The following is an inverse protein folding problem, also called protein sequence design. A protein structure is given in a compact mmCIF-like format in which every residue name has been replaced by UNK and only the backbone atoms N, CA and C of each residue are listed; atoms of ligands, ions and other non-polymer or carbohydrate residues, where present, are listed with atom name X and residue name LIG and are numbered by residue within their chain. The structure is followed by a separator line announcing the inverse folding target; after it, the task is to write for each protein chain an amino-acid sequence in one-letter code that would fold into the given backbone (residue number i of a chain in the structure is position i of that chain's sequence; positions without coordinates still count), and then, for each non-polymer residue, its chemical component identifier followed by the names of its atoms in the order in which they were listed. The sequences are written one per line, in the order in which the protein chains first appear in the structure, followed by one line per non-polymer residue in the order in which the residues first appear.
data_IF_162627156513
#
_entry.id   IF_162627156513
#
_cell.length_a   1.000
_cell.length_b   1.000
_cell.length_c   1.000
_cell.angle_alpha   90.00
_cell.angle_beta   90.00
_cell.angle_gamma   90.00
#
_symmetry.space_group_name_H-M   'P 1'
#
loop_
_entity.id
_entity.type
_entity.pdbx_description
1 polymer ?
#
# COMPACT_ATOMS: atom_id res chain seq x y z
N UNK A 1 -20.17 14.82 -9.63
CA UNK A 1 -20.19 13.87 -10.31
C UNK A 1 -21.83 12.91 -10.09
N UNK A 2 -22.58 12.36 -11.21
CA UNK A 2 -23.59 11.59 -11.18
C UNK A 2 -23.26 10.16 -11.07
N UNK A 3 -24.15 9.46 -10.31
CA UNK A 3 -24.26 8.34 -10.03
C UNK A 3 -24.05 6.89 -10.92
N UNK A 4 -24.20 7.27 -12.18
CA UNK A 4 -23.47 6.84 -13.55
C UNK A 4 -22.49 6.68 -13.78
N UNK A 5 -21.66 7.42 -13.17
CA UNK A 5 -20.31 7.55 -13.76
C UNK A 5 -19.14 6.67 -12.45
N UNK A 6 -19.82 6.20 -11.53
CA UNK A 6 -19.10 5.49 -10.69
C UNK A 6 -18.63 4.25 -10.96
N UNK A 7 -19.99 3.44 -11.37
CA UNK A 7 -20.48 2.55 -11.47
C UNK A 7 -19.00 1.13 -12.40
N UNK A 8 -18.31 1.92 -13.24
CA UNK A 8 -17.62 1.24 -13.47
C UNK A 8 -16.16 1.24 -12.98
N UNK A 9 -15.75 2.16 -11.48
CA UNK A 9 -14.78 2.37 -10.72
C UNK A 9 -14.80 0.88 -10.29
N UNK A 10 -15.72 0.17 -9.89
CA UNK A 10 -15.96 -1.01 -8.99
C UNK A 10 -15.39 -2.07 -10.00
N UNK A 11 -14.83 -2.11 -10.87
CA UNK A 11 -14.53 -3.63 -11.84
C UNK A 11 -12.69 -3.81 -11.66
N UNK A 12 -12.43 -4.60 -11.31
CA UNK A 12 -11.13 -4.86 -11.77
C UNK A 12 -10.16 -4.14 -12.18
N UNK A 13 -10.35 -4.26 -13.25
CA UNK A 13 -9.56 -3.20 -14.56
C UNK A 13 -9.85 -1.77 -14.71
N UNK A 14 -10.51 -1.12 -13.88
CA UNK A 14 -10.47 0.13 -13.25
C UNK A 14 -10.05 0.44 -12.86
N UNK A 15 -9.90 -0.59 -11.40
CA UNK A 15 -8.85 -0.46 -10.44
C UNK A 15 -7.18 0.31 -11.33
N UNK A 16 -7.13 -1.25 -11.64
CA UNK A 16 -5.60 -1.17 -12.29
C UNK A 16 -4.96 0.54 -13.17
N UNK A 17 -5.90 0.20 -13.77
CA UNK A 17 -6.25 1.63 -15.12
C UNK A 17 -5.82 3.29 -14.01
N UNK A 18 -6.51 3.15 -13.08
CA UNK A 18 -6.20 4.13 -11.70
C UNK A 18 -4.99 4.26 -11.22
N UNK A 19 -5.12 2.92 -11.24
CA UNK A 19 -2.92 2.83 -10.20
C UNK A 19 -2.08 3.14 -10.89
N UNK A 20 -2.50 2.86 -12.45
CA UNK A 20 -1.38 3.73 -13.42
C UNK A 20 -1.47 5.22 -13.56
N UNK A 21 -2.53 5.62 -13.38
CA UNK A 21 -2.97 7.28 -13.68
C UNK A 21 -2.15 7.70 -12.56
N UNK A 22 -2.72 7.16 -11.65
CA UNK A 22 -1.69 8.11 -10.16
C UNK A 22 -0.43 8.28 -10.13
N UNK A 23 0.42 7.13 -10.50
CA UNK A 23 1.71 6.83 -9.98
C UNK A 23 2.65 7.85 -11.00
N UNK A 24 2.15 7.65 -12.41
CA UNK A 24 2.58 8.89 -13.64
C UNK A 24 2.64 10.61 -12.47
N UNK A 25 1.77 10.59 -12.12
CA UNK A 25 0.95 12.46 -11.67
C UNK A 25 1.95 12.77 -10.37
N UNK A 26 2.87 11.71 -9.82
CA UNK A 26 3.37 12.36 -8.62
C UNK A 26 4.72 11.90 -8.18
N UNK A 27 6.20 13.23 -8.40
CA UNK A 27 7.40 12.64 -7.85
C UNK A 27 7.12 12.41 -6.67
N UNK A 28 8.19 10.70 -6.38
CA UNK A 28 8.45 10.09 -5.61
C UNK A 28 9.01 10.92 -4.03
N UNK A 29 8.17 11.49 -3.07
CA UNK A 29 8.22 11.53 -1.80
C UNK A 29 8.03 10.69 -0.51
N UNK A 30 8.32 9.31 -0.99
CA UNK A 30 8.28 8.51 0.24
C UNK A 30 9.04 8.55 1.36
N UNK A 31 8.29 9.41 2.14
CA UNK A 31 9.09 9.31 3.85
C UNK A 31 9.19 7.61 4.22
N UNK A 32 10.06 7.80 4.47
CA UNK A 32 10.52 5.50 5.11
C UNK A 32 9.76 5.83 6.37
N UNK A 33 8.71 6.20 7.00
CA UNK A 33 8.32 5.64 8.12
C UNK A 33 7.13 5.20 8.62
N UNK A 34 6.84 4.12 8.81
CA UNK A 34 6.07 2.87 8.80
C UNK A 34 4.91 3.92 10.37
N UNK A 35 4.14 4.30 9.42
CA UNK A 35 3.37 5.33 10.16
C UNK A 35 2.10 4.23 10.67
N UNK A 36 2.36 4.48 11.99
CA UNK A 36 1.96 3.85 13.33
C UNK A 36 -0.04 4.00 12.89
N UNK A 37 -0.33 2.85 12.63
CA UNK A 37 -2.23 3.10 12.84
C UNK A 37 -2.81 2.68 14.25
N UNK A 38 -3.71 3.82 14.57
CA UNK A 38 -3.91 3.48 15.81
C UNK A 38 -5.71 4.22 15.84
N UNK A 39 -5.72 3.05 16.78
CA UNK A 39 -7.59 2.59 16.62
C UNK A 39 -8.12 3.13 17.76
N UNK A 40 -9.15 3.41 18.51
CA UNK A 40 -9.66 3.56 19.74
C UNK A 40 -11.25 3.43 19.75
N UNK A 41 -11.94 2.75 20.79
CA UNK A 41 -13.22 2.57 20.72
C UNK A 41 -13.12 2.82 22.43
N UNK A 42 -14.66 3.27 23.16
CA UNK A 42 -14.62 2.80 24.13
C UNK A 42 -15.95 1.75 24.25
N UNK A 43 -15.86 0.25 25.36
CA UNK A 43 -16.41 -0.55 25.29
C UNK A 43 -17.01 -0.81 26.90
N UNK A 44 -18.14 -0.99 27.31
CA UNK A 44 -18.76 -0.55 28.88
C UNK A 44 -18.05 0.27 29.77
N UNK A 45 -17.61 1.58 29.26
CA UNK A 45 -16.72 2.44 29.89
C UNK A 45 -15.53 2.28 29.72
N UNK A 46 -15.02 1.35 29.28
CA UNK A 46 -13.52 0.90 29.29
C UNK A 46 -12.97 1.35 27.60
N UNK A 47 -11.98 2.17 27.86
CA UNK A 47 -11.07 2.81 26.91
C UNK A 47 -9.78 1.79 26.06
N UNK A 48 -10.28 1.49 24.74
CA UNK A 48 -9.50 0.28 23.72
C UNK A 48 -8.56 1.26 23.39
N UNK A 49 -7.84 1.00 23.20
CA UNK A 49 -6.34 1.70 22.54
C UNK A 49 -5.84 0.66 21.34
N UNK A 50 -5.90 0.36 20.19
CA UNK A 50 -5.14 -0.47 19.35
C UNK A 50 -4.20 0.12 18.52
N UNK A 51 -2.73 0.02 18.68
CA UNK A 51 -1.77 0.87 17.69
C UNK A 51 -1.19 -0.56 17.17
N UNK A 52 -1.25 -0.45 15.68
CA UNK A 52 -0.73 -1.01 14.80
C UNK A 52 0.45 -1.08 13.84
N UNK A 53 1.50 -1.79 13.88
CA UNK A 53 2.87 -1.11 13.23
C UNK A 53 2.74 -2.55 12.27
N UNK A 54 2.97 -2.65 10.51
CA UNK A 54 3.46 -3.73 10.09
C UNK A 54 4.74 -3.57 9.33
N UNK A 55 5.42 -4.36 9.31
CA UNK A 55 6.64 -4.37 8.23
C UNK A 55 5.97 -5.55 6.76
N UNK A 56 6.21 -5.40 5.98
CA UNK A 56 5.54 -6.24 5.02
C UNK A 56 6.42 -5.90 3.84
N UNK A 57 6.74 -7.55 3.59
CA UNK A 57 7.75 -7.97 2.52
C UNK A 57 7.40 -8.59 1.22
N UNK A 58 7.64 -8.45 0.48
CA UNK A 58 7.16 -9.21 -0.74
C UNK A 58 8.60 -9.73 -1.60
N UNK A 59 8.99 -11.03 -1.45
CA UNK A 59 10.34 -11.47 -2.06
C UNK A 59 11.51 -10.97 -1.23
N UNK A 60 11.56 -10.68 -0.12
CA UNK A 60 12.89 -9.04 0.37
C UNK A 60 12.31 -7.89 0.30
N UNK A 61 11.52 -7.42 -0.89
CA UNK A 61 11.28 -6.25 -0.90
C UNK A 61 10.25 -6.02 -0.06
N UNK A 62 10.70 -4.72 0.28
CA UNK A 62 9.59 -3.91 1.73
C UNK A 62 8.61 -3.16 0.84
N UNK A 63 7.46 -3.82 1.09
CA UNK A 63 6.34 -2.32 0.71
C UNK A 63 6.38 -1.23 1.23
N UNK A 64 6.64 0.34 0.70
CA UNK A 64 7.10 1.48 1.57
C UNK A 64 5.29 2.04 1.61
N UNK A 65 4.94 2.35 2.50
CA UNK A 65 3.67 3.65 2.57
C UNK A 65 2.86 3.31 3.65
N UNK A 66 1.75 4.17 3.78
CA UNK A 66 1.53 4.34 4.76
C UNK A 66 0.05 2.88 4.78
N UNK A 67 -0.07 2.52 5.87
CA UNK A 67 -0.81 1.26 6.38
C UNK A 67 -1.54 1.66 7.21
N UNK A 68 -3.24 1.80 6.82
CA UNK A 68 -4.15 1.98 7.36
C UNK A 68 -4.93 0.67 8.20
N UNK A 69 -5.21 0.67 9.56
CA UNK A 69 -6.29 -0.09 9.74
C UNK A 69 -7.96 0.31 10.20
N UNK A 70 -8.54 -0.33 10.20
CA UNK A 70 -9.78 -0.02 10.54
C UNK A 70 -10.51 -0.66 12.00
N UNK A 71 -11.20 -0.27 12.22
CA UNK A 71 -11.91 -0.58 13.51
C UNK A 71 -12.58 -2.22 13.27
N UNK A 72 -13.44 -2.86 12.29
CA UNK A 72 -13.58 -3.82 11.65
C UNK A 72 -12.45 -4.89 11.26
N UNK A 73 -10.85 -4.37 10.99
CA UNK A 73 -10.00 -4.87 10.27
C UNK A 73 -9.62 -4.56 8.96
N UNK A 74 -10.44 -4.39 8.22
CA UNK A 74 -10.08 -3.85 7.09
C UNK A 74 -8.51 -2.69 7.05
N UNK A 75 -7.51 -3.13 6.25
CA UNK A 75 -6.49 -2.62 5.67
C UNK A 75 -6.62 -1.88 4.25
N UNK A 76 -6.11 -0.37 4.53
CA UNK A 76 -6.24 0.44 3.28
C UNK A 76 -4.18 1.22 3.65
N UNK A 77 -4.17 1.19 2.18
CA UNK A 77 -3.01 1.92 1.62
C UNK A 77 -2.99 2.83 1.50
N UNK A 78 -2.18 3.90 1.49
CA UNK A 78 -2.43 5.69 1.22
C UNK A 78 -1.86 5.53 -0.56
N UNK A 79 -1.10 4.80 -0.56
CA UNK A 79 -0.97 4.51 -2.29
C UNK A 79 -2.11 4.40 -3.36
N UNK A 80 -2.57 3.68 -3.02
CA UNK A 80 -4.28 3.36 -3.86
C UNK A 80 -5.16 3.73 -2.67
N UNK A 81 -5.19 5.45 -2.87
CA UNK A 81 -7.07 5.52 -2.25
C UNK A 81 -8.20 5.18 -2.17
N UNK A 82 -9.48 5.00 -1.25
CA UNK A 82 -10.81 4.13 -1.28
C UNK A 82 -10.85 2.83 -1.67
N UNK A 83 -9.40 1.98 -1.54
CA UNK A 83 -9.58 0.83 -1.73
C UNK A 83 -9.33 -0.08 -0.07
N UNK A 84 -10.17 -1.16 0.66
CA UNK A 84 -10.09 -1.20 1.48
C UNK A 84 -9.80 -3.11 1.52
N UNK A 85 -8.74 -3.30 2.04
CA UNK A 85 -8.25 -5.26 2.15
C UNK A 85 -9.04 -5.43 3.22
N UNK A 86 -9.66 -7.05 2.82
CA UNK A 86 -10.07 -7.77 3.83
C UNK A 86 -8.30 -7.85 5.02
N UNK A 87 -7.51 -7.71 4.93
CA UNK A 87 -5.88 -7.96 5.18
C UNK A 87 -4.81 -7.19 4.71
N UNK A 88 -3.56 -7.51 5.41
CA UNK A 88 -2.30 -6.74 4.47
C UNK A 88 -1.89 -8.26 3.56
N UNK A 89 -2.49 -9.12 3.95
CA UNK A 89 -1.72 -10.02 2.75
C UNK A 89 -2.57 -10.05 1.90
N UNK A 90 -3.67 -9.91 1.44
CA UNK A 90 -4.69 -9.57 0.61
C UNK A 90 -4.63 -7.95 -0.23
N UNK A 91 -4.00 -7.00 0.53
CA UNK A 91 -3.32 -6.09 0.15
C UNK A 91 -2.03 -6.41 -1.05
N UNK A 92 -0.98 -7.44 -0.47
CA UNK A 92 0.19 -7.50 -1.03
C UNK A 92 -0.12 -8.29 -2.13
N UNK A 93 -1.14 -9.84 -2.12
CA UNK A 93 -1.38 -9.99 -3.28
C UNK A 93 -1.89 -8.92 -4.48
N UNK A 94 -2.98 -8.14 -3.89
CA UNK A 94 -3.49 -7.00 -4.77
C UNK A 94 -2.45 -6.28 -5.56
N UNK A 95 -1.35 -5.28 -5.09
CA UNK A 95 -0.27 -4.91 -5.22
C UNK A 95 0.99 -5.92 -6.53
N UNK A 96 0.86 -7.40 -5.68
CA UNK A 96 2.03 -8.02 -6.33
C UNK A 96 0.55 -8.18 -8.09
N UNK A 97 -0.55 -8.72 -7.92
CA UNK A 97 -1.33 -8.52 -9.19
C UNK A 97 -1.27 -7.20 -10.49
N UNK A 98 -1.55 -5.92 -9.35
CA UNK A 98 -1.20 -4.70 -10.05
C UNK A 98 0.04 -3.98 -10.87
N UNK A 99 1.02 -4.35 -9.95
CA UNK A 99 2.23 -4.09 -10.03
C UNK A 99 3.40 -5.23 -10.09
N UNK A 100 3.33 -6.48 -11.15
CA UNK A 100 3.95 -7.24 -11.28
C UNK A 100 5.76 -7.13 -11.31
N UNK A 101 6.03 -5.87 -12.08
CA UNK A 101 7.14 -5.69 -12.74
C UNK A 101 7.84 -5.04 -11.36
N UNK A 102 7.41 -4.48 -10.37
CA UNK A 102 7.70 -3.73 -9.27
C UNK A 102 8.46 -4.57 -8.23
N UNK A 103 8.02 -6.29 -8.53
CA UNK A 103 8.37 -7.12 -7.44
C UNK A 103 9.15 -8.37 -8.16
N UNK A 104 9.74 -8.40 -9.49
CA UNK A 104 10.52 -9.29 -10.21
C UNK A 104 10.17 -10.23 -10.53
N UNK A 105 10.04 -11.06 -11.34
CA UNK A 105 10.12 -12.11 -11.70
C UNK A 105 10.07 -13.54 -10.40
N UNK A 106 9.15 -13.89 -10.27
CA UNK A 106 9.37 -15.44 -9.61
C UNK A 106 10.80 -16.20 -9.51
N UNK A 107 11.75 -15.99 -8.17
CA UNK A 107 12.86 -16.78 -8.57
C UNK A 107 14.49 -15.99 -8.81
N UNK A 108 14.02 -14.41 -9.33
CA UNK A 108 15.64 -14.49 -9.33
C UNK A 108 16.11 -13.26 -8.34
N UNK A 109 17.25 -13.68 -7.69
CA UNK A 109 17.61 -13.09 -6.32
C UNK A 109 17.44 -11.16 -6.87
N UNK A 110 17.16 -10.61 -5.89
CA UNK A 110 17.42 -9.11 -6.08
C UNK A 110 18.55 -8.66 -6.13
N UNK A 111 19.03 -8.40 -7.09
CA UNK A 111 20.43 -7.66 -6.91
C UNK A 111 20.18 -6.24 -6.71
N UNK A 112 21.28 -6.05 -5.15
CA UNK A 112 21.12 -4.76 -4.32
C UNK A 112 22.26 -3.24 -5.06
N UNK A 113 21.83 -3.22 -6.01
CA UNK A 113 22.46 -2.37 -6.47
C UNK A 113 22.64 -1.17 -5.97
N UNK A 114 23.01 -0.57 -4.71
CA UNK A 114 23.04 0.91 -4.46
C UNK A 114 23.72 1.87 -5.44
N UNK A 115 23.13 2.93 -5.91
CA UNK A 115 24.52 3.75 -6.39
C UNK A 115 24.98 4.06 -5.96
N UNK A 116 26.77 3.68 -6.49
CA UNK A 116 27.91 4.11 -6.24
C UNK A 116 28.22 5.98 -7.03
N UNK A 117 27.79 6.45 -5.78
CA UNK A 117 28.13 8.07 -6.12
C UNK A 117 29.72 8.24 -5.99
N UNK A 118 30.01 8.53 -6.90
CA UNK A 118 31.69 8.82 -7.23
C UNK A 118 31.90 10.08 -6.58
N UNK A 119 32.46 10.81 -6.03
CA UNK A 119 33.19 11.31 -4.87
C UNK A 119 34.29 11.97 -6.43
N UNK A 120 34.35 13.37 -6.94
CA UNK A 120 35.27 14.03 -7.69
C UNK A 120 35.77 15.22 -6.77
N UNK A 121 37.00 15.45 -6.66
CA UNK A 121 37.82 15.93 -5.78
C UNK A 121 37.82 17.55 -6.39
#
# INVERSE_FOLDING_TARGET
MRKSELAPLAQPRSVLESLRRYRRQRPEEHDRHALESVREVTYKGHHIVVRTTYSIEVDGNAITGHVGVTNDGQVHYHAIPNISFASAVEMAEKLVDAFPDDFGSPGEPVDTHGPAHQHHD
#
